data_IF_507612758411
#
_entry.id   IF_507612758411
#
_cell.length_a   1.000
_cell.length_b   1.000
_cell.length_c   1.000
_cell.angle_alpha   90.00
_cell.angle_beta   90.00
_cell.angle_gamma   90.00
#
_symmetry.space_group_name_H-M   'P 1'
#
loop_
_entity.id
_entity.type
_entity.pdbx_description
1 polymer ?
#
# COMPACT_ATOMS: atom_id res chain seq x y z
N UNK A 1 -53.93 -4.34 22.80
CA UNK A 1 -53.47 -5.77 22.89
C UNK A 1 -51.90 -5.75 22.28
N UNK A 2 -51.42 -6.18 23.33
CA UNK A 2 -49.47 -6.54 23.81
C UNK A 2 -49.30 -6.60 22.50
N UNK A 3 -48.08 -5.94 22.26
CA UNK A 3 -46.41 -5.77 21.91
C UNK A 3 -45.60 -6.45 22.08
N UNK A 4 -45.39 -7.71 21.50
CA UNK A 4 -44.62 -8.45 21.06
C UNK A 4 -43.02 -8.23 21.02
N UNK A 5 -41.97 -7.72 22.54
CA UNK A 5 -40.71 -8.11 22.35
C UNK A 5 -39.97 -9.07 22.56
N UNK A 6 -39.38 -10.06 21.94
CA UNK A 6 -38.86 -11.11 22.27
C UNK A 6 -37.99 -12.00 21.20
N UNK A 7 -36.64 -11.31 21.11
CA UNK A 7 -35.69 -12.22 20.53
C UNK A 7 -34.28 -11.52 21.08
N UNK A 8 -34.03 -10.08 21.23
CA UNK A 8 -32.47 -10.01 21.31
C UNK A 8 -31.57 -10.69 23.31
N UNK A 9 -32.16 -11.23 23.71
CA UNK A 9 -31.33 -11.97 25.21
C UNK A 9 -30.83 -13.17 24.43
N UNK A 10 -30.97 -13.85 23.50
CA UNK A 10 -30.15 -15.11 23.25
C UNK A 10 -29.21 -15.18 22.40
N UNK A 11 -28.66 -14.04 22.44
CA UNK A 11 -27.16 -13.86 21.36
C UNK A 11 -26.40 -13.11 22.29
N UNK A 12 -26.61 -12.47 23.66
CA UNK A 12 -25.74 -11.94 24.64
C UNK A 12 -25.02 -13.11 25.59
N UNK A 13 -25.70 -14.33 25.73
CA UNK A 13 -25.13 -15.81 26.39
C UNK A 13 -24.26 -16.20 25.57
N UNK A 14 -24.15 -16.42 24.16
CA UNK A 14 -23.58 -17.11 23.57
C UNK A 14 -21.94 -16.54 23.07
N UNK A 15 -21.94 -15.27 22.80
CA UNK A 15 -20.81 -14.13 23.34
C UNK A 15 -19.66 -14.34 24.21
N UNK A 16 -20.43 -14.33 25.78
CA UNK A 16 -19.66 -14.34 26.85
C UNK A 16 -19.00 -15.57 27.04
N UNK A 17 -19.90 -17.13 26.61
CA UNK A 17 -19.89 -18.39 26.75
C UNK A 17 -18.25 -18.73 26.05
N UNK A 18 -18.59 -17.80 24.85
CA UNK A 18 -17.40 -18.10 23.83
C UNK A 18 -15.84 -17.50 23.93
N UNK A 19 -16.35 -16.17 24.72
CA UNK A 19 -15.26 -15.33 25.44
C UNK A 19 -14.33 -16.11 26.27
N UNK A 20 -15.08 -16.77 27.35
CA UNK A 20 -14.42 -17.31 28.62
C UNK A 20 -13.73 -18.23 28.33
N UNK A 21 -14.22 -19.59 27.02
CA UNK A 21 -13.55 -20.44 26.52
C UNK A 21 -12.35 -20.01 25.57
N UNK A 22 -12.10 -18.85 25.11
CA UNK A 22 -11.20 -18.16 24.47
C UNK A 22 -10.15 -18.02 25.64
N UNK A 23 -10.24 -17.31 26.56
CA UNK A 23 -9.39 -16.94 27.33
C UNK A 23 -9.26 -17.97 28.70
N UNK A 24 -9.68 -19.16 28.67
CA UNK A 24 -9.27 -20.47 28.98
C UNK A 24 -8.20 -21.16 28.39
N UNK A 25 -8.32 -21.62 26.90
CA UNK A 25 -7.47 -21.60 26.10
C UNK A 25 -5.87 -20.77 25.97
N UNK A 26 -5.94 -19.49 26.23
CA UNK A 26 -4.85 -18.75 26.12
C UNK A 26 -3.91 -18.51 27.72
N UNK A 27 -4.58 -18.94 28.34
CA UNK A 27 -4.11 -19.25 30.08
C UNK A 27 -3.05 -20.61 30.07
N UNK A 28 -3.26 -21.75 28.91
CA UNK A 28 -3.08 -22.72 29.18
C UNK A 28 -1.69 -23.01 28.39
N UNK A 29 -1.43 -21.68 27.66
CA UNK A 29 0.19 -21.73 26.93
C UNK A 29 1.66 -20.80 27.39
N UNK A 30 0.89 -20.64 28.62
CA UNK A 30 1.71 -19.66 29.51
C UNK A 30 2.32 -20.31 30.93
N UNK A 31 2.42 -21.40 31.13
CA UNK A 31 3.16 -22.21 31.68
C UNK A 31 3.91 -23.76 31.41
N UNK A 32 4.64 -23.26 30.50
CA UNK A 32 5.92 -24.61 30.02
C UNK A 32 6.73 -23.36 29.66
N UNK A 33 7.61 -22.89 30.09
CA UNK A 33 9.12 -22.13 29.87
C UNK A 33 9.62 -21.55 31.37
N UNK A 34 9.82 -22.59 32.18
CA UNK A 34 10.59 -22.44 33.59
C UNK A 34 11.63 -23.43 33.76
N UNK A 35 12.64 -23.42 33.50
CA UNK A 35 14.09 -24.16 33.61
C UNK A 35 15.26 -23.75 33.29
N UNK A 36 15.58 -22.89 33.95
CA UNK A 36 17.00 -22.73 35.21
C UNK A 36 17.54 -24.56 34.64
N UNK A 37 19.44 -23.92 34.71
CA UNK A 37 20.15 -24.69 35.05
C UNK A 37 21.13 -23.25 34.75
N UNK A 38 21.65 -23.50 35.81
CA UNK A 38 23.46 -22.74 36.21
C UNK A 38 24.52 -23.67 35.90
N UNK A 39 25.41 -23.03 35.52
CA UNK A 39 26.78 -23.50 35.90
C UNK A 39 27.68 -22.26 34.91
N UNK A 40 28.19 -21.42 35.42
CA UNK A 40 29.41 -21.32 35.42
C UNK A 40 31.01 -21.12 34.38
N UNK A 41 31.96 -20.08 34.50
CA UNK A 41 32.18 -19.57 34.97
C UNK A 41 33.42 -19.49 33.99
N UNK A 42 33.88 -17.84 33.70
CA UNK A 42 35.18 -17.53 33.62
C UNK A 42 35.41 -15.91 33.58
N UNK A 43 36.38 -15.36 34.24
CA UNK A 43 37.04 -13.74 33.94
C UNK A 43 37.70 -14.05 33.27
N UNK A 44 37.89 -12.33 32.52
CA UNK A 44 38.87 -11.41 32.94
C UNK A 44 38.57 -9.82 32.06
N UNK A 45 38.43 -8.86 32.96
CA UNK A 45 38.79 -7.71 32.30
C UNK A 45 40.31 -7.28 33.36
N UNK A 46 41.18 -6.22 32.44
CA UNK A 46 41.24 -5.03 33.06
C UNK A 46 41.58 -3.86 31.45
N UNK A 47 41.24 -2.88 31.68
CA UNK A 47 41.39 -1.72 31.45
C UNK A 47 42.61 -1.61 30.00
N UNK A 48 42.29 -0.82 28.75
CA UNK A 48 42.51 0.78 28.72
C UNK A 48 43.95 0.84 27.87
N UNK A 49 44.62 1.08 26.92
CA UNK A 49 45.55 2.14 26.73
C UNK A 49 45.27 2.81 25.27
N UNK A 50 44.73 3.94 25.17
CA UNK A 50 44.69 5.08 24.74
C UNK A 50 45.65 5.79 23.80
N UNK A 51 45.88 5.63 22.42
CA UNK A 51 46.23 6.21 21.71
C UNK A 51 45.81 7.59 20.60
N UNK A 52 46.13 8.08 21.15
CA UNK A 52 45.29 9.18 20.02
C UNK A 52 46.19 9.54 18.57
N UNK A 53 45.25 9.70 17.75
CA UNK A 53 46.34 10.38 16.27
C UNK A 53 44.39 11.07 16.03
N UNK A 54 45.27 12.69 15.70
CA UNK A 54 44.20 13.29 15.49
C UNK A 54 43.88 13.38 13.69
N UNK A 55 42.84 13.33 13.46
CA UNK A 55 42.77 13.98 11.95
C UNK A 55 41.63 14.95 11.85
N UNK A 56 41.67 15.87 11.43
CA UNK A 56 40.50 17.15 11.12
C UNK A 56 39.90 16.70 10.05
N UNK A 57 39.13 15.38 9.85
CA UNK A 57 37.70 15.46 8.86
C UNK A 57 36.71 16.48 9.02
N UNK A 58 35.95 17.58 8.63
CA UNK A 58 34.85 17.97 8.90
C UNK A 58 33.88 17.17 8.81
N UNK A 59 33.21 16.82 9.70
CA UNK A 59 31.88 16.31 10.04
C UNK A 59 31.00 17.50 9.24
N UNK A 60 30.64 16.91 7.69
CA UNK A 60 29.62 17.58 7.17
C UNK A 60 28.10 16.84 7.93
N UNK A 61 27.78 18.08 8.78
CA UNK A 61 26.64 17.83 8.85
C UNK A 61 25.74 17.18 7.66
N UNK A 62 25.03 16.09 7.89
CA UNK A 62 24.44 15.80 6.64
C UNK A 62 22.81 16.24 7.24
N UNK A 63 23.14 17.46 6.08
CA UNK A 63 21.43 18.43 6.01
C UNK A 63 20.57 16.81 6.18
N UNK A 64 19.37 17.69 6.50
CA UNK A 64 18.24 16.55 7.34
C UNK A 64 17.88 16.67 5.91
N UNK A 65 17.78 14.77 5.34
CA UNK A 65 17.33 14.90 3.85
C UNK A 65 15.92 15.04 3.63
N UNK A 66 16.02 16.27 2.61
CA UNK A 66 14.34 16.88 2.64
C UNK A 66 13.52 15.81 2.26
N UNK A 67 12.51 16.03 3.06
CA UNK A 67 11.65 15.22 2.62
C UNK A 67 10.90 14.85 1.96
N UNK A 68 11.70 13.54 1.24
CA UNK A 68 11.51 13.14 0.23
C UNK A 68 10.02 13.57 -0.37
N UNK A 69 9.81 14.56 -1.26
CA UNK A 69 8.47 14.50 -2.05
C UNK A 69 7.78 13.12 -2.81
N UNK A 70 6.51 12.68 -2.51
CA UNK A 70 6.12 11.89 -2.69
C UNK A 70 5.50 11.46 -4.49
N UNK A 71 6.40 11.03 -5.24
CA UNK A 71 5.60 11.00 -6.55
C UNK A 71 4.73 10.60 -6.75
N UNK A 72 3.28 11.31 -7.12
CA UNK A 72 2.02 11.42 -7.60
C UNK A 72 2.21 9.52 -8.25
N UNK A 73 2.86 9.77 -9.08
CA UNK A 73 3.26 8.26 -9.86
C UNK A 73 3.63 7.14 -9.66
N UNK A 74 4.30 6.97 -8.29
CA UNK A 74 4.69 5.66 -7.83
C UNK A 74 3.78 4.50 -7.36
N UNK A 75 2.84 5.27 -7.20
CA UNK A 75 0.87 4.44 -6.71
C UNK A 75 0.04 5.08 -6.14
N UNK A 76 -0.59 5.88 -7.01
CA UNK A 76 -1.94 6.92 -7.00
C UNK A 76 -2.71 6.29 -5.89
N UNK A 77 -2.73 4.91 -5.77
CA UNK A 77 -3.97 3.97 -5.38
C UNK A 77 -4.18 4.14 -3.89
N UNK A 78 -2.82 3.99 -3.04
CA UNK A 78 -2.83 4.10 -1.68
C UNK A 78 -2.47 5.64 -1.18
N UNK A 79 -3.72 5.76 0.04
CA UNK A 79 -4.27 6.81 0.23
C UNK A 79 -2.83 7.44 1.08
N UNK A 80 -1.78 6.66 1.20
CA UNK A 80 -1.04 7.25 2.50
C UNK A 80 -0.02 5.70 2.43
N UNK A 81 1.69 6.46 2.10
CA UNK A 81 2.40 5.86 2.54
C UNK A 81 2.60 4.98 3.67
N UNK A 82 1.94 5.20 4.63
CA UNK A 82 1.64 4.37 6.06
C UNK A 82 0.80 3.06 5.84
N UNK A 83 0.11 3.74 5.26
CA UNK A 83 -0.42 2.30 4.45
C UNK A 83 0.09 1.19 3.68
N UNK A 84 0.10 0.12 4.67
CA UNK A 84 0.87 -1.02 3.64
C UNK A 84 0.31 -0.87 2.37
N UNK A 85 1.27 -1.57 1.11
CA UNK A 85 1.13 -1.70 -0.21
C UNK A 85 0.35 -3.44 -0.15
N UNK A 86 -0.77 -3.49 0.38
CA UNK A 86 -1.14 -4.89 0.37
C UNK A 86 -2.61 -5.07 -0.28
N UNK A 87 -3.35 -5.91 -1.12
CA UNK A 87 -4.70 -6.27 -1.95
C UNK A 87 -5.47 -5.68 -0.76
N UNK A 88 -5.38 -6.09 0.33
CA UNK A 88 -6.50 -5.47 1.51
C UNK A 88 -6.51 -3.68 1.71
N UNK A 89 -5.54 -3.24 1.24
CA UNK A 89 -5.71 -1.46 1.29
C UNK A 89 -6.30 -1.16 0.24
N UNK A 90 -6.31 -1.95 -1.03
CA UNK A 90 -6.94 -1.32 -1.91
C UNK A 90 -8.37 -1.89 -2.07
N UNK A 91 -8.79 -3.32 -1.62
CA UNK A 91 -10.01 -3.84 -1.26
C UNK A 91 -10.93 -2.52 -0.31
N UNK A 92 -10.00 -2.01 0.67
CA UNK A 92 -10.73 -1.23 1.57
C UNK A 92 -11.01 0.20 1.01
N UNK A 93 -10.89 0.64 0.07
CA UNK A 93 -10.50 1.72 -0.51
C UNK A 93 -11.72 1.90 -1.51
N UNK A 94 -12.23 0.47 -1.93
CA UNK A 94 -13.73 0.39 -2.86
C UNK A 94 -15.04 0.23 -2.59
N UNK A 95 -15.26 1.16 -2.56
CA UNK A 95 -16.87 1.05 -2.13
C UNK A 95 -18.00 0.29 -3.07
N UNK A 96 -17.43 -0.58 -3.38
CA UNK A 96 -18.29 -1.30 -4.57
C UNK A 96 -18.52 -3.03 -4.61
N UNK A 97 -19.12 -3.80 -4.95
CA UNK A 97 -18.74 -5.22 -4.68
C UNK A 97 -17.33 -5.30 -6.27
N UNK A 98 -16.69 -6.26 -5.63
CA UNK A 98 -15.47 -6.35 -6.24
C UNK A 98 -15.66 -7.82 -6.20
N UNK A 99 -14.33 -8.10 -7.46
CA UNK A 99 -14.06 -9.76 -7.33
C UNK A 99 -12.30 -9.46 -7.79
N UNK A 100 -11.33 -10.75 -6.89
CA UNK A 100 -10.11 -10.68 -7.23
C UNK A 100 -9.88 -11.90 -7.82
N UNK A 101 -9.19 -12.08 -8.67
CA UNK A 101 -8.75 -13.21 -9.62
C UNK A 101 -6.70 -13.28 -9.51
N UNK A 102 -6.38 -14.27 -9.08
CA UNK A 102 -5.05 -14.87 -9.13
C UNK A 102 -4.55 -15.48 -9.99
N UNK A 103 -3.76 -14.94 -10.55
CA UNK A 103 -3.54 -15.99 -11.93
C UNK A 103 -1.57 -15.83 -12.20
N UNK A 104 -1.40 -17.16 -11.71
CA UNK A 104 0.11 -17.86 -11.82
C UNK A 104 0.73 -17.74 -12.92
N UNK A 105 2.01 -17.18 -12.88
CA UNK A 105 2.61 -16.44 -14.48
C UNK A 105 4.06 -16.99 -14.07
N UNK A 106 5.05 -17.29 -15.12
CA UNK A 106 6.54 -17.98 -15.03
C UNK A 106 6.97 -16.56 -14.91
N UNK A 107 7.97 -16.05 -14.00
CA UNK A 107 8.73 -15.42 -14.15
C UNK A 107 9.41 -14.45 -15.37
N UNK A 108 9.70 -13.57 -15.36
CA UNK A 108 10.01 -12.91 -16.78
C UNK A 108 11.89 -13.31 -16.91
N UNK A 109 12.65 -13.49 -16.29
CA UNK A 109 13.83 -13.58 -15.94
C UNK A 109 14.05 -15.07 -15.50
N UNK A 110 13.46 -15.59 -14.61
CA UNK A 110 13.10 -17.51 -14.56
C UNK A 110 12.49 -18.14 -14.80
N UNK A 111 12.50 -18.88 -15.71
CA UNK A 111 11.42 -20.10 -15.94
C UNK A 111 10.63 -20.81 -15.14
N UNK A 112 12.16 -21.28 -14.05
CA UNK A 112 11.86 -21.76 -12.91
C UNK A 112 11.28 -21.45 -11.50
N UNK A 113 10.84 -20.03 -11.76
CA UNK A 113 9.83 -19.51 -10.73
C UNK A 113 8.71 -19.09 -11.09
N UNK A 114 7.89 -18.61 -10.58
CA UNK A 114 6.12 -18.63 -10.74
C UNK A 114 6.21 -17.46 -9.85
N UNK A 115 5.30 -16.64 -10.35
CA UNK A 115 5.28 -15.34 -9.64
C UNK A 115 3.71 -15.26 -9.64
N UNK A 116 2.76 -14.34 -9.42
CA UNK A 116 1.01 -14.31 -9.41
C UNK A 116 0.96 -12.63 -9.99
N UNK A 117 -0.22 -12.58 -10.77
CA UNK A 117 -1.01 -11.51 -11.27
C UNK A 117 -2.39 -11.36 -10.38
N UNK A 118 -2.27 -10.70 -9.82
CA UNK A 118 -4.12 -10.08 -8.94
C UNK A 118 -4.29 -9.16 -9.74
N UNK A 119 -5.75 -9.37 -9.92
CA UNK A 119 -6.79 -8.37 -10.64
C UNK A 119 -7.94 -8.87 -9.88
N UNK A 120 -8.33 -7.50 -9.77
CA UNK A 120 -8.97 -6.71 -8.61
C UNK A 120 -10.14 -5.80 -9.63
N UNK A 121 -11.49 -6.09 -9.98
CA UNK A 121 -12.72 -5.99 -10.85
C UNK A 121 -13.29 -5.17 -9.65
N UNK A 122 -14.03 -3.95 -10.44
CA UNK A 122 -15.21 -3.50 -9.84
C UNK A 122 -15.83 -2.28 -10.60
N UNK A 123 -17.42 -2.38 -10.82
CA UNK A 123 -17.87 -1.71 -11.66
C UNK A 123 -17.41 -2.15 -12.87
N UNK A 124 -17.29 -0.80 -13.85
CA UNK A 124 -16.54 -1.30 -15.19
C UNK A 124 -15.09 -0.57 -14.67
N UNK A 125 -14.41 -0.87 -13.14
CA UNK A 125 -12.96 -0.46 -13.54
C UNK A 125 -12.56 -1.99 -13.52
N UNK A 126 -10.86 -1.81 -13.26
CA UNK A 126 -9.75 -3.31 -12.80
C UNK A 126 -8.63 -2.43 -12.26
N UNK A 127 -7.91 -3.08 -11.45
CA UNK A 127 -6.60 -3.38 -11.10
C UNK A 127 -5.80 -4.45 -11.30
N UNK A 128 -4.60 -4.24 -11.85
CA UNK A 128 -3.48 -5.12 -11.84
C UNK A 128 -2.32 -5.18 -11.37
N UNK A 129 -1.98 -6.19 -10.68
CA UNK A 129 -0.79 -6.20 -9.94
C UNK A 129 -0.08 -7.50 -9.90
N UNK A 130 1.52 -6.95 -10.09
CA UNK A 130 2.38 -8.41 -10.01
C UNK A 130 2.80 -8.30 -8.93
N UNK A 131 2.90 -9.89 -8.32
CA UNK A 131 3.93 -10.48 -7.45
C UNK A 131 4.25 -10.86 -7.12
N UNK A 132 6.15 -10.71 -6.95
CA UNK A 132 6.89 -11.72 -7.26
C UNK A 132 6.93 -12.75 -6.43
N UNK A 133 6.89 -13.54 -6.31
CA UNK A 133 7.00 -15.14 -5.48
C UNK A 133 8.36 -14.84 -4.61
N UNK A 134 9.22 -14.25 -5.00
CA UNK A 134 10.66 -14.24 -4.13
C UNK A 134 10.42 -12.89 -2.80
N UNK A 135 10.27 -11.50 -3.92
CA UNK A 135 10.02 -10.40 -2.99
C UNK A 135 9.00 -10.65 -2.14
N UNK A 136 7.81 -11.13 -2.38
CA UNK A 136 6.20 -10.83 -1.68
C UNK A 136 5.83 -9.49 -2.08
N UNK A 137 6.76 -8.39 -2.51
CA UNK A 137 6.21 -7.28 -3.25
C UNK A 137 5.02 -6.86 -3.81
N UNK A 138 3.96 -6.35 -3.43
CA UNK A 138 2.43 -6.10 -4.92
C UNK A 138 2.72 -4.85 -5.72
N UNK A 139 3.09 -5.17 -6.88
CA UNK A 139 3.40 -3.82 -7.70
C UNK A 139 2.68 -3.64 -8.91
N UNK A 140 1.93 -2.47 -8.56
CA UNK A 140 0.93 -2.11 -9.42
C UNK A 140 1.27 -1.79 -10.75
N UNK A 141 0.94 -2.60 -11.44
CA UNK A 141 1.25 -2.92 -13.11
C UNK A 141 0.55 -1.76 -13.58
N UNK A 142 -0.81 -1.73 -14.14
CA UNK A 142 -2.14 -1.22 -14.81
C UNK A 142 -3.15 -0.72 -14.14
N UNK A 143 -3.56 0.26 -13.99
CA UNK A 143 -5.10 0.89 -13.62
C UNK A 143 -6.22 1.02 -15.23
N UNK A 144 -7.42 0.98 -14.78
CA UNK A 144 -8.36 1.07 -15.70
C UNK A 144 -9.23 1.70 -14.61
N UNK A 145 -9.97 2.69 -14.34
CA UNK A 145 -10.49 3.25 -13.67
C UNK A 145 -11.75 4.26 -14.24
N UNK A 146 -13.24 3.60 -14.10
CA UNK A 146 -14.30 4.42 -14.79
C UNK A 146 -15.44 4.63 -14.05
N UNK A 147 -15.15 3.56 -12.35
CA UNK A 147 -16.13 3.79 -11.59
C UNK A 147 -15.55 4.90 -10.47
N UNK A 148 -16.70 5.95 -10.34
CA UNK A 148 -16.56 6.69 -9.34
C UNK A 148 -16.09 6.51 -7.75
N UNK A 149 -16.31 4.92 -7.92
CA UNK A 149 -16.53 4.22 -6.13
C UNK A 149 -14.89 3.95 -5.45
N UNK A 150 -14.01 4.77 -6.37
CA UNK A 150 -12.80 4.90 -5.94
C UNK A 150 -11.98 6.07 -6.28
N UNK A 151 -11.23 6.63 -4.75
CA UNK A 151 -10.52 7.93 -4.61
C UNK A 151 -9.19 7.56 -4.77
N UNK A 152 -8.72 7.71 -5.73
CA UNK A 152 -7.06 7.90 -5.45
C UNK A 152 -6.48 9.12 -4.53
N UNK A 153 -5.19 8.87 -4.54
CA UNK A 153 -3.98 10.00 -3.66
C UNK A 153 -4.54 11.14 -4.19
N UNK A 154 -4.30 12.37 -2.74
CA UNK A 154 -4.75 13.98 -3.43
C UNK A 154 -6.31 13.79 -4.25
N UNK A 155 -7.33 13.03 -3.42
CA UNK A 155 -8.76 13.38 -4.29
C UNK A 155 -8.55 13.08 -5.78
N UNK A 156 -7.94 12.54 -6.34
CA UNK A 156 -7.79 12.23 -7.71
C UNK A 156 -9.43 10.82 -8.04
N UNK A 157 -10.24 11.33 -8.55
CA UNK A 157 -11.71 10.50 -8.84
C UNK A 157 -11.56 10.60 -10.20
N UNK A 158 -12.75 9.91 -10.56
CA UNK A 158 -13.51 9.95 -11.82
C UNK A 158 -14.71 11.00 -11.59
N UNK A 159 -15.26 11.77 -12.71
CA UNK A 159 -15.93 13.03 -12.08
C UNK A 159 -15.76 13.87 -11.83
N UNK A 160 -14.37 14.51 -11.33
CA UNK A 160 -13.99 15.44 -11.18
C UNK A 160 -13.55 16.65 -12.22
N UNK A 161 -13.58 17.90 -12.14
CA UNK A 161 -13.06 19.05 -13.53
C UNK A 161 -11.99 19.09 -13.75
N UNK A 162 -11.87 19.38 -14.94
CA UNK A 162 -10.34 18.99 -16.00
C UNK A 162 -9.60 20.51 -15.21
N UNK A 163 -10.21 21.52 -14.53
CA UNK A 163 -9.56 22.40 -13.94
C UNK A 163 -9.38 22.30 -12.82
N UNK A 164 -10.10 21.23 -11.55
CA UNK A 164 -9.63 20.83 -10.36
C UNK A 164 -8.79 19.72 -10.67
N UNK A 165 -8.46 18.73 -11.77
CA UNK A 165 -7.32 18.23 -11.77
C UNK A 165 -6.24 18.80 -12.58
N UNK A 166 -6.18 19.95 -13.30
CA UNK A 166 -5.19 20.66 -13.56
C UNK A 166 -4.39 21.20 -12.51
N UNK A 167 -5.12 22.06 -11.47
CA UNK A 167 -5.02 22.45 -10.17
C UNK A 167 -4.28 21.42 -9.32
N UNK A 168 -5.08 20.63 -9.67
CA UNK A 168 -3.87 19.09 -7.99
C UNK A 168 -2.74 18.59 -9.29
N UNK A 169 -2.12 18.50 -10.12
CA UNK A 169 -1.33 17.77 -10.94
C UNK A 169 -0.04 19.24 -10.64
N UNK A 170 -0.18 19.99 -10.79
CA UNK A 170 0.14 21.56 -11.17
C UNK A 170 0.85 21.81 -9.45
N UNK A 171 0.13 21.39 -8.74
CA UNK A 171 0.30 21.47 -7.41
C UNK A 171 1.28 20.36 -7.05
N UNK A 172 1.79 19.20 -7.43
CA UNK A 172 3.07 18.24 -7.28
C UNK A 172 4.34 18.66 -7.40
N UNK A 173 4.60 19.82 -8.47
CA UNK A 173 5.59 20.92 -8.07
C UNK A 173 5.94 20.27 -9.87
N UNK A 174 7.46 20.64 -9.90
CA UNK A 174 8.12 20.09 -11.29
C UNK A 174 8.58 18.86 -11.55
N UNK A 175 7.90 17.43 -10.76
CA UNK A 175 8.48 16.34 -11.04
C UNK A 175 7.14 15.84 -12.48
N UNK A 176 6.55 16.48 -12.32
CA UNK A 176 5.24 16.13 -13.56
C UNK A 176 5.50 16.06 -15.02
N UNK A 177 5.95 15.38 -16.19
CA UNK A 177 5.00 16.09 -17.05
C UNK A 177 4.05 16.47 -17.67
N UNK A 178 3.30 17.27 -17.67
CA UNK A 178 1.91 17.39 -18.20
C UNK A 178 1.62 17.49 -19.54
N UNK A 179 1.00 16.97 -20.23
CA UNK A 179 0.75 17.16 -20.94
C UNK A 179 -0.86 17.15 -21.50
N UNK A 180 -1.67 17.91 -22.36
CA UNK A 180 -2.86 18.34 -22.50
C UNK A 180 -3.16 18.20 -24.15
N UNK A 181 -3.90 17.43 -24.08
CA UNK A 181 -4.96 17.89 -25.29
C UNK A 181 -6.18 18.16 -24.59
N UNK A 182 -7.63 18.11 -26.17
CA UNK A 182 -8.48 18.41 -25.77
C UNK A 182 -9.60 17.25 -24.91
N UNK A 183 -9.06 16.42 -25.08
CA UNK A 183 -9.91 15.16 -24.51
C UNK A 183 -9.15 14.24 -23.35
N UNK A 184 -8.40 14.66 -23.26
CA UNK A 184 -7.14 14.41 -22.29
C UNK A 184 -6.18 14.48 -21.74
N UNK A 185 -5.76 14.63 -20.58
CA UNK A 185 -4.64 15.13 -19.80
C UNK A 185 -3.59 13.99 -19.42
N UNK A 186 -2.46 14.10 -19.68
CA UNK A 186 -1.67 13.02 -19.23
C UNK A 186 -0.53 13.40 -18.13
N UNK A 187 -0.36 12.98 -17.03
CA UNK A 187 1.14 13.40 -16.29
C UNK A 187 2.10 12.22 -16.10
N UNK A 188 2.92 12.49 -16.72
CA UNK A 188 4.29 11.21 -16.28
C UNK A 188 5.44 11.49 -15.45
N UNK A 189 6.06 10.65 -15.21
CA UNK A 189 7.24 10.62 -14.70
C UNK A 189 8.54 11.70 -15.48
N UNK A 190 9.09 12.68 -15.09
CA UNK A 190 10.76 12.84 -15.77
C UNK A 190 11.80 12.13 -15.91
N UNK A 191 11.81 11.28 -14.53
CA UNK A 191 12.59 10.85 -14.32
C UNK A 191 12.49 9.31 -13.76
N UNK A 192 13.31 7.96 -14.58
CA UNK A 192 12.98 6.69 -13.58
C UNK A 192 12.47 6.13 -14.63
N UNK A 193 11.59 4.92 -13.91
CA UNK A 193 10.89 3.77 -14.34
C UNK A 193 9.39 3.91 -14.93
N UNK A 194 9.15 4.60 -16.40
CA UNK A 194 7.90 5.20 -17.51
C UNK A 194 6.89 3.97 -16.54
N UNK A 195 6.18 5.36 -15.83
CA UNK A 195 4.73 5.87 -15.10
C UNK A 195 4.40 6.79 -15.87
N UNK A 196 2.97 6.34 -16.27
CA UNK A 196 1.93 7.74 -16.70
C UNK A 196 0.47 7.45 -16.03
N UNK A 197 -0.03 8.58 -15.65
CA UNK A 197 -1.64 8.61 -15.68
C UNK A 197 -2.36 9.32 -17.12
N UNK A 198 -3.24 9.02 -17.33
CA UNK A 198 -4.03 9.31 -18.57
C UNK A 198 -5.20 9.71 -17.96
N UNK A 199 -6.14 10.99 -17.96
CA UNK A 199 -7.09 11.56 -17.63
C UNK A 199 -7.87 11.76 -18.77
N UNK A 200 -9.12 10.34 -19.12
CA UNK A 200 -9.43 10.95 -19.91
C UNK A 200 -10.76 12.08 -19.77
N UNK A 201 -11.26 13.13 -20.50
CA UNK A 201 -12.15 14.08 -20.59
C UNK A 201 -13.48 13.74 -21.70
N UNK A 202 -14.56 13.68 -20.34
CA UNK A 202 -15.81 14.21 -21.06
C UNK A 202 -16.69 15.10 -20.68
N UNK A 203 -17.23 16.13 -21.53
CA UNK A 203 -17.99 17.26 -21.07
C UNK A 203 -17.27 17.55 -20.18
N UNK A 204 -16.12 18.28 -20.26
CA UNK A 204 -15.09 18.74 -19.16
C UNK A 204 -14.85 18.30 -17.69
N UNK A 205 -15.31 16.70 -17.71
CA UNK A 205 -15.04 15.92 -16.23
C UNK A 205 -14.10 15.35 -16.82
N UNK A 206 -13.74 14.36 -15.91
CA UNK A 206 -12.58 13.66 -16.18
C UNK A 206 -13.64 12.00 -15.96
N UNK A 207 -13.79 10.97 -17.00
CA UNK A 207 -14.83 10.07 -17.18
C UNK A 207 -13.99 8.70 -17.24
N UNK A 208 -12.85 8.50 -16.93
CA UNK A 208 -11.59 7.35 -16.81
C UNK A 208 -10.41 7.91 -16.35
N UNK A 209 -9.81 6.76 -15.47
CA UNK A 209 -8.20 7.23 -15.44
C UNK A 209 -8.08 5.97 -16.06
N UNK A 210 -6.61 5.93 -16.47
CA UNK A 210 -6.06 4.77 -16.73
C UNK A 210 -4.59 5.01 -16.33
N UNK A 211 -3.90 4.07 -15.28
CA UNK A 211 -2.34 4.04 -14.93
C UNK A 211 -1.67 3.02 -15.58
N UNK A 212 -0.72 3.51 -16.36
CA UNK A 212 0.63 2.47 -16.67
C UNK A 212 1.51 2.57 -15.82
N UNK A 213 2.51 1.21 -15.34
CA UNK A 213 3.31 1.70 -14.44
C UNK A 213 4.41 0.37 -15.31
N UNK A 214 5.66 0.56 -15.26
CA UNK A 214 6.49 -0.76 -15.74
C UNK A 214 7.04 -1.22 -14.53
N UNK A 215 6.58 -2.58 -14.50
CA UNK A 215 7.32 -3.49 -13.61
C UNK A 215 8.26 -4.53 -13.91
N UNK A 216 9.48 -4.64 -13.36
CA UNK A 216 10.64 -5.63 -13.83
C UNK A 216 11.41 -6.02 -12.58
#
# INVERSE_FOLDING_TARGET
>A
MLIRRYSSLRYTYSLSVRLMLLLLFVNTFAVACSSDTASEEENFVPEERSNAITDTASVRRRAPAAPATVSLLSNPFVASRSQGNSLSTYIEQIDADLTLDADAIENRHKSDVTDTIFTLRFGNSMMEFYAPSQSGELLLQVADIQSPDITLRDNLRVGMSQSELLNKLKAQGQELDITQSNNEIIASNHEGAPMSLHFHLKNGKVNRIRYEGYVD
#
